data_IF_268123353510
#
_entry.id   IF_268123353510
#
_cell.length_a   1.000
_cell.length_b   1.000
_cell.length_c   1.000
_cell.angle_alpha   90.00
_cell.angle_beta   90.00
_cell.angle_gamma   90.00
#
_symmetry.space_group_name_H-M   'P 1'
#
loop_
_entity.id
_entity.type
_entity.pdbx_description
1 polymer ?
#
# COMPACT_ATOMS: atom_id res chain seq x y z
N UNK A 1 23.97 -10.61 44.63
CA UNK A 1 23.58 -11.78 44.02
C UNK A 1 22.62 -12.26 43.29
N UNK A 2 21.13 -11.67 44.21
CA UNK A 2 19.55 -12.16 43.94
C UNK A 2 19.30 -11.08 42.57
N UNK A 3 19.66 -9.98 42.73
CA UNK A 3 19.12 -8.80 42.55
C UNK A 3 19.73 -8.78 41.04
N UNK A 4 21.16 -9.35 41.28
CA UNK A 4 21.54 -9.57 39.40
C UNK A 4 21.28 -10.09 38.74
N UNK A 5 20.60 -11.51 39.37
CA UNK A 5 19.87 -12.40 38.20
C UNK A 5 19.02 -11.84 37.95
N UNK A 6 18.04 -10.98 38.63
CA UNK A 6 16.54 -10.88 38.43
C UNK A 6 16.76 -9.51 37.52
N UNK A 7 18.04 -8.80 37.61
CA UNK A 7 18.17 -7.66 36.14
C UNK A 7 18.61 -8.44 34.94
N UNK A 8 19.25 -9.10 34.84
CA UNK A 8 19.77 -9.90 33.48
C UNK A 8 18.15 -10.56 33.66
N UNK A 9 17.40 -11.06 34.21
CA UNK A 9 16.15 -11.98 33.36
C UNK A 9 15.11 -10.97 32.94
N UNK A 10 15.22 -9.92 33.77
CA UNK A 10 14.02 -8.59 33.07
C UNK A 10 14.56 -7.90 31.40
N UNK A 11 16.09 -7.50 31.67
CA UNK A 11 16.80 -7.03 30.36
C UNK A 11 16.22 -8.60 28.67
N UNK A 12 16.64 -9.60 29.64
CA UNK A 12 16.37 -10.69 28.12
C UNK A 12 14.61 -10.59 27.79
N UNK A 13 13.63 -10.48 28.75
CA UNK A 13 12.48 -10.34 28.81
C UNK A 13 12.13 -9.33 27.37
N UNK A 14 13.00 -7.98 27.64
CA UNK A 14 12.90 -6.70 27.33
C UNK A 14 13.10 -6.90 25.90
N UNK A 15 14.49 -7.41 25.69
CA UNK A 15 15.11 -7.25 24.46
C UNK A 15 14.02 -8.31 23.37
N UNK A 16 13.64 -9.43 23.97
CA UNK A 16 13.10 -10.86 23.29
C UNK A 16 11.61 -10.08 22.87
N UNK A 17 11.01 -9.35 23.66
CA UNK A 17 9.58 -8.31 23.16
C UNK A 17 9.95 -7.52 22.29
N UNK A 18 10.82 -6.97 22.10
CA UNK A 18 11.19 -5.84 20.63
C UNK A 18 11.35 -6.67 19.35
N UNK A 19 12.15 -7.98 19.84
CA UNK A 19 12.02 -8.73 18.34
C UNK A 19 10.90 -9.35 18.04
N UNK A 20 10.03 -9.76 18.96
CA UNK A 20 8.52 -10.02 18.58
C UNK A 20 7.54 -8.92 17.81
N UNK A 21 8.09 -7.74 17.56
CA UNK A 21 7.22 -6.87 17.08
C UNK A 21 8.08 -5.95 16.03
N UNK A 22 8.38 -6.67 14.89
CA UNK A 22 9.80 -5.61 14.09
C UNK A 22 8.25 -5.18 12.87
N UNK A 23 7.24 -5.63 12.72
CA UNK A 23 6.40 -5.37 11.86
C UNK A 23 5.39 -4.31 11.82
N UNK A 24 5.16 -3.65 12.79
CA UNK A 24 4.54 -2.09 13.48
C UNK A 24 5.47 -1.20 12.53
N UNK A 25 6.47 -1.46 12.30
CA UNK A 25 7.55 -0.02 11.48
C UNK A 25 6.94 -0.27 9.77
N UNK A 26 6.40 -0.93 9.41
CA UNK A 26 6.30 -0.95 7.73
C UNK A 26 5.00 -1.11 7.58
N UNK A 27 4.34 -0.76 8.28
CA UNK A 27 2.94 -0.53 7.62
C UNK A 27 2.57 0.72 6.59
N UNK A 28 3.52 1.97 7.15
CA UNK A 28 3.53 3.39 5.95
C UNK A 28 3.79 2.73 4.50
N UNK A 29 4.27 1.63 3.99
CA UNK A 29 4.97 1.11 2.39
C UNK A 29 3.78 0.01 2.14
N UNK A 30 2.73 -0.44 2.52
CA UNK A 30 1.83 -1.31 2.32
C UNK A 30 1.12 -0.48 1.04
N UNK A 31 0.89 -1.85 -0.08
CA UNK A 31 -0.29 -1.27 -1.01
C UNK A 31 -1.81 -0.31 -0.57
N UNK A 32 -2.23 -0.58 0.72
CA UNK A 32 -3.25 0.26 1.15
C UNK A 32 -2.84 1.84 1.51
N UNK A 33 -1.90 2.06 2.52
CA UNK A 33 -1.60 3.39 2.70
C UNK A 33 -1.20 3.83 1.34
N UNK A 34 -0.34 3.37 0.37
CA UNK A 34 0.13 4.15 -0.96
C UNK A 34 -1.25 4.73 -1.88
N UNK A 35 -2.27 3.70 -2.24
CA UNK A 35 -3.29 3.57 -2.54
C UNK A 35 -4.13 5.35 -1.64
N UNK A 36 -3.97 4.99 -0.45
CA UNK A 36 -4.87 5.82 0.01
C UNK A 36 -4.53 7.21 0.09
N UNK A 37 -3.30 7.36 0.03
CA UNK A 37 -2.29 8.53 0.34
C UNK A 37 -2.59 8.98 -1.14
N UNK A 38 -2.37 8.30 -2.59
CA UNK A 38 -2.06 8.43 -3.53
C UNK A 38 -2.98 8.50 -5.12
N UNK A 39 -3.84 7.71 -4.56
CA UNK A 39 -5.07 7.32 -5.61
C UNK A 39 -6.68 7.69 -4.73
N UNK A 40 -7.13 7.63 -3.91
CA UNK A 40 -8.22 7.68 -3.16
C UNK A 40 -8.25 9.02 -3.70
N UNK A 41 -8.08 9.64 -3.69
CA UNK A 41 -8.49 10.72 -3.79
C UNK A 41 -9.29 11.24 -5.04
N UNK A 42 -8.76 10.72 -5.67
CA UNK A 42 -9.24 11.17 -7.49
C UNK A 42 -10.33 9.50 -7.61
N UNK A 43 -9.69 8.14 -7.61
CA UNK A 43 -10.35 7.39 -7.65
C UNK A 43 -11.45 6.72 -6.64
N UNK A 44 -11.27 7.14 -5.71
CA UNK A 44 -12.17 7.16 -4.30
C UNK A 44 -11.28 6.11 -3.39
N UNK A 45 -12.07 5.83 -2.19
CA UNK A 45 -11.38 4.57 -0.99
C UNK A 45 -11.62 3.45 -1.31
N UNK A 46 -13.14 3.01 -2.11
CA UNK A 46 -13.58 1.96 -3.03
C UNK A 46 -12.98 1.60 -4.65
N UNK A 47 -12.36 2.50 -4.70
CA UNK A 47 -11.54 2.65 -6.60
C UNK A 47 -12.88 2.51 -7.45
N UNK A 48 -14.24 2.68 -7.11
CA UNK A 48 -14.62 3.33 -7.93
C UNK A 48 -15.15 4.08 -8.78
N UNK A 49 -14.22 5.16 -8.55
CA UNK A 49 -13.53 6.30 -9.67
C UNK A 49 -14.88 7.14 -9.52
N UNK A 50 -14.56 8.09 -10.68
CA UNK A 50 -16.03 9.36 -10.61
C UNK A 50 -16.08 9.60 -11.72
N UNK A 51 -17.28 9.24 -12.20
CA UNK A 51 -17.53 9.07 -14.07
C UNK A 51 -18.17 10.51 -14.53
N UNK A 52 -18.46 11.73 -13.34
CA UNK A 52 -18.73 12.93 -13.81
C UNK A 52 -17.26 13.72 -13.68
N UNK A 53 -16.34 13.32 -13.23
CA UNK A 53 -14.50 13.80 -13.33
C UNK A 53 -14.28 13.47 -14.52
N UNK A 54 -14.53 12.71 -14.96
CA UNK A 54 -13.97 11.36 -16.39
C UNK A 54 -12.97 10.56 -15.78
N UNK A 55 -13.26 10.18 -14.39
CA UNK A 55 -12.16 8.97 -13.68
C UNK A 55 -12.93 7.97 -13.70
N UNK A 56 -12.13 6.49 -15.00
CA UNK A 56 -12.68 5.16 -14.78
C UNK A 56 -12.63 4.30 -13.23
N UNK A 57 -13.66 3.99 -12.94
CA UNK A 57 -13.90 3.00 -12.27
C UNK A 57 -12.47 1.95 -12.31
N UNK A 58 -11.96 1.15 -11.21
CA UNK A 58 -10.69 0.29 -11.23
C UNK A 58 -11.12 -1.11 -10.97
N UNK A 59 -12.36 -0.90 -10.12
CA UNK A 59 -13.14 -2.38 -10.04
C UNK A 59 -14.15 -2.40 -10.78
N UNK A 60 -14.13 -2.16 -12.26
CA UNK A 60 -15.31 -2.50 -13.54
C UNK A 60 -14.69 -4.03 -14.12
N UNK A 61 -15.25 -4.48 -15.15
CA UNK A 61 -14.72 -5.49 -15.29
C UNK A 61 -13.68 -5.17 -16.69
N UNK A 62 -13.68 -4.28 -16.93
CA UNK A 62 -12.59 -3.35 -17.90
C UNK A 62 -11.52 -4.04 -17.60
N UNK A 63 -11.34 -3.17 -16.13
CA UNK A 63 -10.44 -2.69 -15.01
C UNK A 63 -9.85 -4.76 -14.40
N UNK A 64 -10.62 -4.97 -14.31
CA UNK A 64 -10.03 -6.52 -13.93
C UNK A 64 -9.95 -7.42 -14.79
N UNK A 65 -10.06 -6.90 -15.78
CA UNK A 65 -9.08 -8.09 -17.42
C UNK A 65 -7.97 -7.57 -18.06
N UNK A 66 -8.01 -6.11 -17.26
CA UNK A 66 -6.34 -6.09 -17.78
C UNK A 66 -5.37 -6.76 -16.82
N UNK A 67 -4.24 -6.66 -17.33
CA UNK A 67 -3.47 -7.61 -16.89
C UNK A 67 -2.15 -6.08 -15.98
N UNK A 68 -1.84 -6.84 -14.88
CA UNK A 68 -1.25 -6.00 -14.00
C UNK A 68 -0.10 -5.14 -14.34
N UNK A 69 0.48 -5.54 -15.29
CA UNK A 69 1.48 -4.52 -16.42
C UNK A 69 0.42 -3.72 -16.55
N UNK A 70 -0.33 -3.94 -17.31
CA UNK A 70 -1.69 -2.57 -18.05
C UNK A 70 -1.60 -1.97 -16.91
N UNK A 71 -2.37 -1.90 -15.65
CA UNK A 71 -2.79 -1.32 -14.53
C UNK A 71 -1.22 -0.56 -14.27
N UNK A 72 -0.12 -0.91 -14.00
CA UNK A 72 1.39 -0.29 -13.49
C UNK A 72 1.17 0.73 -14.75
N UNK A 73 1.41 0.65 -15.78
CA UNK A 73 1.67 1.58 -17.21
C UNK A 73 0.80 2.58 -17.11
N UNK A 74 -0.57 2.52 -16.69
CA UNK A 74 -1.19 3.46 -16.77
C UNK A 74 -1.44 4.09 -15.56
N UNK A 75 -0.05 4.05 -14.33
CA UNK A 75 -0.21 4.85 -13.39
C UNK A 75 0.84 5.85 -13.96
N UNK A 76 2.29 5.20 -14.61
CA UNK A 76 2.93 5.95 -14.98
C UNK A 76 3.02 6.37 -16.62
N UNK A 77 2.30 6.27 -17.42
CA UNK A 77 1.97 6.77 -18.77
C UNK A 77 0.95 7.50 -18.77
N UNK A 78 -0.28 7.21 -18.17
CA UNK A 78 -1.75 8.33 -18.48
C UNK A 78 -0.79 9.94 -17.91
N UNK A 79 -1.33 10.66 -19.10
CA UNK A 79 -1.01 11.83 -19.08
C UNK A 79 -1.92 13.13 -18.10
N UNK A 80 -3.08 12.23 -17.24
CA UNK A 80 -4.08 13.09 -16.29
C UNK A 80 -3.47 12.34 -14.76
N UNK A 81 -2.73 11.96 -14.81
CA UNK A 81 -1.82 11.22 -13.68
C UNK A 81 -0.67 12.49 -13.26
N UNK A 82 -0.54 13.21 -12.29
CA UNK A 82 0.49 14.15 -11.79
C UNK A 82 1.85 13.22 -11.36
N UNK A 83 2.88 14.47 -11.68
CA UNK A 83 3.77 14.11 -11.45
C UNK A 83 4.02 13.13 -10.26
N UNK A 84 3.70 13.22 -8.76
CA UNK A 84 3.62 12.89 -7.69
C UNK A 84 3.38 11.24 -7.88
N UNK A 85 2.61 11.13 -8.83
CA UNK A 85 1.91 9.96 -8.94
C UNK A 85 2.88 9.05 -9.83
N UNK A 86 3.42 9.72 -11.18
CA UNK A 86 4.33 9.23 -11.82
C UNK A 86 5.36 8.77 -11.66
N UNK A 87 5.90 9.53 -10.41
CA UNK A 87 7.38 9.51 -9.43
C UNK A 87 7.31 8.17 -8.63
N UNK A 88 6.12 7.51 -8.32
CA UNK A 88 6.08 6.28 -7.22
C UNK A 88 7.24 5.08 -8.36
N UNK A 89 8.07 4.63 -7.02
CA UNK A 89 8.55 3.25 -7.63
C UNK A 89 7.71 2.58 -7.87
N UNK A 90 8.52 1.59 -9.12
CA UNK A 90 8.15 0.27 -9.24
C UNK A 90 7.12 -0.90 -8.64
N UNK A 91 8.43 -0.81 -7.19
CA UNK A 91 7.58 -1.56 -6.03
C UNK A 91 6.01 -0.92 -5.38
N UNK A 92 6.17 0.76 -5.62
CA UNK A 92 5.01 0.97 -4.52
C UNK A 92 3.86 0.83 -5.94
N UNK A 93 3.76 1.02 -6.99
CA UNK A 93 3.45 0.96 -8.40
C UNK A 93 2.55 -0.89 -7.87
N UNK A 94 3.55 -1.52 -7.73
CA UNK A 94 3.21 -3.01 -7.67
C UNK A 94 2.32 -3.33 -6.40
N UNK A 95 2.74 -2.95 -5.76
CA UNK A 95 2.14 -3.15 -4.04
C UNK A 95 0.65 -2.30 -4.49
N UNK A 96 0.32 -1.04 -4.91
CA UNK A 96 -1.11 -0.29 -5.41
C UNK A 96 -1.75 -1.14 -6.27
N UNK A 97 -1.10 -1.47 -7.00
CA UNK A 97 -1.92 -2.48 -7.90
C UNK A 97 -2.65 -3.84 -7.08
N UNK A 98 -2.00 -4.18 -6.23
CA UNK A 98 -2.16 -5.15 -6.02
C UNK A 98 -3.06 -5.17 -4.90
N UNK A 99 -3.54 -3.80 -4.10
CA UNK A 99 -4.31 -3.35 -3.26
C UNK A 99 -5.69 -3.43 -4.09
N UNK A 100 -5.62 -2.41 -5.47
CA UNK A 100 -6.71 -2.56 -6.12
C UNK A 100 -7.35 -3.76 -6.20
N UNK A 101 -6.51 -4.75 -7.08
CA UNK A 101 -6.74 -6.43 -7.04
C UNK A 101 -7.95 -6.75 -6.36
N UNK A 102 -7.28 -6.72 -4.76
CA UNK A 102 -8.10 -6.83 -3.44
C UNK A 102 -9.30 -6.41 -2.95
N UNK A 103 -9.66 -5.09 -3.78
CA UNK A 103 -11.26 -4.36 -4.12
C UNK A 103 -11.74 -4.67 -5.36
N UNK A 104 -11.16 -5.84 -6.49
CA UNK A 104 -12.03 -6.07 -7.01
C UNK A 104 -12.64 -7.76 -7.07
N UNK A 105 -13.22 -7.50 -6.05
CA UNK A 105 -13.94 -8.74 -5.64
C UNK A 105 -15.54 -8.76 -6.50
#
# INVERSE_FOLDING_TARGET
>A
MKATKLVMLVMTIAVGLFILMPNLSWASDDGATIYQAKCAACHGADAAGKPAARIPSLVSDESKKASDNDLAKAVTEKPKHPATIKSLSPDQVKMAVQYVRSLQK
#
